data_IF_496387884259
#
_entry.id   IF_496387884259
#
_cell.length_a   1.000
_cell.length_b   1.000
_cell.length_c   1.000
_cell.angle_alpha   90.00
_cell.angle_beta   90.00
_cell.angle_gamma   90.00
#
_symmetry.space_group_name_H-M   'P 1'
#
loop_
_entity.id
_entity.type
_entity.pdbx_description
1 polymer ?
#
# COMPACT_ATOMS: atom_id res chain seq x y z
N UNK A 1 -14.08 -0.70 26.75
CA UNK A 1 -14.67 -1.30 26.26
C UNK A 1 -14.68 -3.26 26.96
N UNK A 2 -13.87 -3.30 26.01
CA UNK A 2 -13.40 -5.04 26.13
C UNK A 2 -12.96 -5.47 27.92
N UNK A 3 -12.41 -4.91 28.40
CA UNK A 3 -11.93 -4.70 29.47
C UNK A 3 -12.68 -4.75 31.05
N UNK A 4 -14.16 -4.28 30.56
CA UNK A 4 -15.00 -4.12 31.75
C UNK A 4 -16.09 -5.91 31.20
N UNK A 5 -16.41 -6.22 30.66
CA UNK A 5 -16.59 -7.35 30.01
C UNK A 5 -16.35 -8.33 30.48
N UNK A 6 -15.15 -8.43 30.48
CA UNK A 6 -14.39 -9.54 31.25
C UNK A 6 -14.33 -9.92 32.57
N UNK A 7 -14.86 -8.58 33.30
CA UNK A 7 -14.65 -8.56 34.67
C UNK A 7 -16.43 -8.82 35.18
N UNK A 8 -16.89 -8.56 34.33
CA UNK A 8 -18.71 -8.85 34.82
C UNK A 8 -18.86 -10.41 34.54
N UNK A 9 -18.48 -10.69 33.25
CA UNK A 9 -18.30 -12.42 33.54
C UNK A 9 -17.67 -13.11 34.33
N UNK A 10 -17.07 -12.62 36.00
CA UNK A 10 -16.47 -13.12 36.41
C UNK A 10 -14.84 -14.53 36.28
N UNK A 11 -14.72 -14.23 34.54
CA UNK A 11 -13.32 -14.43 34.38
C UNK A 11 -12.16 -13.23 35.00
N UNK A 12 -12.40 -12.41 35.89
CA UNK A 12 -11.24 -11.74 36.36
C UNK A 12 -11.50 -11.24 37.58
N UNK A 13 -10.59 -11.32 38.89
CA UNK A 13 -11.10 -10.81 40.04
C UNK A 13 -10.94 -8.99 40.06
N UNK A 14 -10.01 -8.56 39.44
CA UNK A 14 -9.36 -7.22 39.40
C UNK A 14 -9.89 -6.74 38.35
N UNK A 15 -10.37 -5.03 38.54
CA UNK A 15 -10.87 -4.42 37.38
C UNK A 15 -9.55 -4.08 37.02
N UNK A 16 -8.54 -3.88 37.22
CA UNK A 16 -7.06 -3.10 36.56
C UNK A 16 -7.29 -3.60 35.42
N UNK A 17 -6.71 -2.84 34.55
CA UNK A 17 -6.13 -2.56 33.43
C UNK A 17 -5.33 -4.04 32.89
N UNK A 18 -5.31 -4.48 32.09
CA UNK A 18 -4.19 -5.92 31.68
C UNK A 18 -2.90 -4.96 31.56
N UNK A 19 -1.76 -5.67 32.46
CA UNK A 19 -0.66 -4.77 32.15
C UNK A 19 0.30 -5.23 30.78
N UNK A 20 1.17 -3.95 30.47
CA UNK A 20 2.02 -4.14 29.29
C UNK A 20 2.93 -5.91 29.20
N UNK A 21 3.37 -6.03 30.97
CA UNK A 21 3.84 -7.32 30.82
C UNK A 21 2.87 -8.61 30.35
N UNK A 22 1.79 -8.19 30.57
CA UNK A 22 0.86 -9.16 30.33
C UNK A 22 0.68 -9.59 28.69
N UNK A 23 0.20 -8.95 28.31
CA UNK A 23 0.50 -8.54 26.57
C UNK A 23 2.02 -8.80 26.18
N UNK A 24 3.08 -8.63 26.40
CA UNK A 24 4.19 -9.02 25.81
C UNK A 24 4.45 -10.51 25.93
N UNK A 25 3.62 -11.23 27.31
CA UNK A 25 4.05 -12.39 27.61
C UNK A 25 2.87 -13.43 27.28
N UNK A 26 1.81 -12.55 26.56
CA UNK A 26 1.10 -13.35 25.68
C UNK A 26 1.67 -13.53 24.42
N UNK A 27 2.11 -12.46 23.86
CA UNK A 27 3.34 -12.49 22.11
C UNK A 27 3.77 -13.43 22.30
N UNK A 28 4.59 -13.44 23.42
CA UNK A 28 5.97 -14.21 23.59
C UNK A 28 5.65 -16.19 23.59
N UNK A 29 4.08 -16.25 24.36
CA UNK A 29 3.31 -17.50 24.29
C UNK A 29 3.07 -17.97 22.94
N UNK A 30 2.92 -16.92 22.34
CA UNK A 30 2.16 -17.63 20.63
C UNK A 30 3.03 -17.17 19.58
N UNK A 31 4.39 -16.71 19.85
CA UNK A 31 5.38 -16.56 18.56
C UNK A 31 5.11 -17.56 17.44
N UNK A 32 5.17 -18.36 17.82
CA UNK A 32 4.65 -19.38 16.59
C UNK A 32 3.25 -18.95 15.86
N UNK A 33 2.43 -18.28 16.65
CA UNK A 33 1.33 -18.20 15.64
C UNK A 33 0.74 -17.12 15.34
N UNK A 34 1.30 -16.04 16.33
CA UNK A 34 0.97 -14.52 16.24
C UNK A 34 2.50 -13.79 15.74
N UNK A 35 1.99 -12.92 14.38
CA UNK A 35 3.10 -11.99 13.71
C UNK A 35 2.73 -10.43 14.02
N UNK A 36 3.62 -9.75 14.34
CA UNK A 36 3.62 -8.70 14.30
C UNK A 36 3.92 -7.78 12.79
N UNK A 37 2.54 -7.60 12.05
CA UNK A 37 2.50 -6.57 10.82
C UNK A 37 2.09 -5.44 10.59
N UNK A 38 3.16 -4.84 10.50
CA UNK A 38 2.80 -3.32 9.58
C UNK A 38 1.58 -3.24 8.71
N UNK A 39 0.72 -2.79 8.76
CA UNK A 39 -0.47 -2.68 7.59
C UNK A 39 0.06 -1.33 6.52
N UNK A 40 0.47 -2.13 5.13
CA UNK A 40 0.77 -1.83 4.26
C UNK A 40 -0.60 -0.70 3.66
N UNK A 41 -0.06 0.78 3.93
CA UNK A 41 -1.29 2.04 3.38
C UNK A 41 -1.98 1.54 2.42
N UNK A 42 -3.12 1.13 2.22
CA UNK A 42 -4.19 0.58 1.29
C UNK A 42 -5.15 1.80 0.51
N UNK A 43 -5.35 1.91 -0.56
CA UNK A 43 -6.36 3.27 -0.72
C UNK A 43 -7.80 2.47 -0.28
N UNK A 44 -8.46 3.53 0.55
CA UNK A 44 -10.13 2.76 0.43
C UNK A 44 -10.71 2.35 -0.43
N UNK A 45 -10.41 2.90 -2.25
CA UNK A 45 -11.27 1.96 -2.94
C UNK A 45 -11.10 0.99 -2.94
N UNK A 46 -9.14 0.51 -3.10
CA UNK A 46 -8.79 -0.91 -3.36
C UNK A 46 -9.34 -1.49 -2.17
N UNK A 47 -9.15 -0.92 -1.06
CA UNK A 47 -9.79 -2.13 -0.06
C UNK A 47 -11.09 -2.52 -0.06
N UNK A 48 -12.11 -1.81 -0.79
CA UNK A 48 -13.67 -1.56 -0.91
C UNK A 48 -13.48 -2.55 -2.32
N UNK A 49 -12.86 -2.80 -3.05
CA UNK A 49 -13.15 -3.47 -4.44
C UNK A 49 -12.31 -4.73 -4.65
N UNK A 50 -11.63 -4.89 -3.23
CA UNK A 50 -10.92 -6.10 -3.29
C UNK A 50 -11.62 -7.37 -2.68
N UNK A 51 -12.75 -7.07 -3.05
CA UNK A 51 -13.98 -8.13 -2.10
C UNK A 51 -13.58 -9.57 -3.11
N UNK A 52 -13.99 -10.72 -2.94
CA UNK A 52 -14.31 -11.93 -3.75
C UNK A 52 -14.82 -12.08 -4.67
N UNK A 53 -16.10 -11.41 -4.59
CA UNK A 53 -17.14 -11.72 -5.60
C UNK A 53 -16.68 -10.61 -6.63
N UNK A 54 -16.06 -9.19 -6.19
CA UNK A 54 -15.58 -7.96 -7.51
C UNK A 54 -14.46 -8.65 -8.16
N UNK A 55 -13.77 -9.46 -7.26
CA UNK A 55 -12.10 -10.02 -8.40
C UNK A 55 -12.69 -10.84 -9.31
N UNK A 56 -13.75 -12.23 -8.59
CA UNK A 56 -14.15 -13.11 -9.68
C UNK A 56 -14.88 -12.34 -10.67
N UNK A 57 -16.03 -11.06 -10.52
CA UNK A 57 -16.71 -10.55 -11.65
C UNK A 57 -15.72 -9.75 -12.32
N UNK A 58 -14.27 -9.25 -12.00
CA UNK A 58 -13.96 -9.18 -13.20
C UNK A 58 -12.89 -9.68 -14.06
N UNK A 59 -12.75 -11.01 -13.47
CA UNK A 59 -11.99 -12.34 -14.60
C UNK A 59 -13.13 -12.33 -15.13
N UNK A 60 -14.12 -12.93 -14.75
CA UNK A 60 -15.50 -13.53 -15.77
C UNK A 60 -15.49 -12.28 -16.88
N UNK A 61 -15.54 -10.97 -16.49
CA UNK A 61 -15.74 -10.00 -17.62
C UNK A 61 -14.34 -10.30 -19.28
N UNK A 62 -13.30 -10.26 -17.88
CA UNK A 62 -12.21 -10.67 -18.85
C UNK A 62 -11.97 -11.44 -19.70
N UNK A 63 -12.19 -12.62 -19.41
CA UNK A 63 -12.59 -13.88 -20.23
C UNK A 63 -13.49 -14.15 -21.16
N UNK A 64 -14.72 -13.26 -21.26
CA UNK A 64 -15.89 -12.85 -22.12
C UNK A 64 -14.88 -11.42 -23.41
N UNK A 65 -14.36 -10.24 -22.59
CA UNK A 65 -13.67 -9.81 -23.25
C UNK A 65 -12.41 -10.65 -24.28
N UNK A 66 -11.47 -11.34 -23.60
CA UNK A 66 -10.48 -12.38 -24.68
C UNK A 66 -11.40 -13.37 -25.60
N UNK A 67 -12.45 -13.44 -24.91
CA UNK A 67 -12.69 -14.23 -26.11
C UNK A 67 -13.60 -13.11 -27.43
N UNK A 68 -14.37 -12.47 -27.46
CA UNK A 68 -14.77 -11.67 -28.38
C UNK A 68 -14.05 -11.30 -29.15
N UNK A 69 -12.59 -10.59 -28.82
CA UNK A 69 -11.08 -10.15 -29.17
C UNK A 69 -10.41 -11.50 -30.29
N UNK A 70 -10.83 -12.65 -29.44
CA UNK A 70 -9.70 -13.88 -29.91
C UNK A 70 -8.48 -14.12 -29.50
N UNK A 71 -8.02 -13.29 -28.33
CA UNK A 71 -6.58 -13.00 -27.50
C UNK A 71 -6.57 -14.44 -26.72
N UNK A 72 -6.82 -15.44 -26.56
CA UNK A 72 -6.89 -16.58 -25.83
C UNK A 72 -5.15 -17.06 -26.06
N UNK A 73 -4.98 -17.06 -27.48
CA UNK A 73 -3.48 -17.28 -27.89
C UNK A 73 -2.41 -16.20 -28.12
N UNK A 74 -2.74 -15.11 -27.65
CA UNK A 74 -2.00 -14.02 -28.10
C UNK A 74 -1.65 -12.89 -27.14
N UNK A 75 -0.72 -13.21 -26.15
CA UNK A 75 -0.63 -12.36 -25.08
C UNK A 75 0.36 -11.44 -25.14
N UNK A 76 1.01 -11.54 -26.56
CA UNK A 76 1.42 -10.38 -27.26
C UNK A 76 0.67 -8.89 -27.54
N UNK A 77 -0.85 -9.43 -27.53
CA UNK A 77 -1.64 -8.65 -28.25
C UNK A 77 -2.25 -7.76 -26.56
N UNK A 78 -2.14 -8.49 -25.55
CA UNK A 78 -2.28 -7.94 -24.29
C UNK A 78 -1.60 -7.40 -23.80
N UNK A 79 -1.88 -6.06 -23.92
CA UNK A 79 -0.94 -4.98 -23.20
C UNK A 79 -1.51 -4.44 -21.81
N UNK A 80 -0.55 -4.34 -20.18
CA UNK A 80 -0.73 -3.27 -19.29
C UNK A 80 0.08 -2.34 -19.35
N UNK A 81 -1.02 -0.80 -19.12
CA UNK A 81 -0.26 0.40 -18.85
C UNK A 81 -0.73 0.75 -17.78
N UNK A 82 0.65 1.10 -17.17
CA UNK A 82 -0.06 1.81 -15.83
C UNK A 82 0.89 2.85 -15.48
N UNK A 83 0.37 3.81 -14.09
CA UNK A 83 1.43 4.99 -13.96
C UNK A 83 2.16 5.13 -12.73
N UNK A 84 3.20 5.57 -12.57
CA UNK A 84 3.64 5.87 -11.17
C UNK A 84 4.31 6.70 -10.79
N UNK A 85 4.28 7.20 -9.76
CA UNK A 85 4.36 8.79 -9.43
C UNK A 85 6.12 8.13 -8.78
N UNK A 86 7.50 8.40 -9.25
CA UNK A 86 8.94 8.42 -8.32
C UNK A 86 8.98 10.03 -7.66
N UNK A 87 8.57 9.74 -6.20
CA UNK A 87 8.82 11.11 -5.79
C UNK A 87 10.45 11.43 -4.83
N UNK A 88 11.42 11.46 -5.51
CA UNK A 88 12.61 11.60 -4.64
C UNK A 88 12.73 11.88 -3.14
N UNK A 89 11.83 12.43 -2.51
CA UNK A 89 11.50 12.48 -1.36
C UNK A 89 11.87 11.61 -0.14
N UNK A 90 13.40 12.22 0.99
CA UNK A 90 13.66 11.10 1.81
C UNK A 90 12.22 10.69 2.93
N UNK A 91 12.48 9.35 2.99
CA UNK A 91 11.21 8.63 3.75
C UNK A 91 12.14 8.93 5.10
N UNK A 92 11.41 9.60 6.09
CA UNK A 92 12.61 9.63 7.15
C UNK A 92 12.57 8.32 8.01
N UNK A 93 13.57 7.67 8.29
CA UNK A 93 14.04 6.36 9.52
C UNK A 93 13.03 6.18 10.36
N UNK A 94 12.85 4.93 10.47
CA UNK A 94 11.89 4.69 11.97
C UNK A 94 13.00 5.12 12.93
N UNK A 95 12.31 6.00 14.19
CA UNK A 95 12.94 5.96 15.22
C UNK A 95 12.44 5.88 16.47
N UNK A 96 13.00 5.57 17.54
CA UNK A 96 12.47 5.16 18.90
C UNK A 96 12.78 6.63 20.02
N UNK A 97 11.48 6.85 20.17
CA UNK A 97 11.60 8.29 20.88
C UNK A 97 10.52 8.12 21.92
N UNK A 98 10.77 8.73 23.54
CA UNK A 98 10.14 8.90 24.57
C UNK A 98 8.67 9.32 24.04
N UNK A 99 7.57 8.69 24.90
CA UNK A 99 5.98 9.10 24.46
C UNK A 99 5.48 10.41 24.31
N UNK A 100 6.15 11.28 24.56
CA UNK A 100 5.71 12.82 24.72
C UNK A 100 6.88 13.14 23.82
N UNK A 101 7.81 12.66 23.24
CA UNK A 101 8.67 13.41 22.12
C UNK A 101 8.30 13.73 20.80
N UNK A 102 7.72 14.58 20.09
CA UNK A 102 7.59 15.09 18.95
C UNK A 102 8.70 15.00 18.52
N UNK A 103 8.74 14.09 17.65
CA UNK A 103 9.91 13.72 16.47
C UNK A 103 9.40 14.56 15.30
N UNK A 104 10.54 15.22 14.71
CA UNK A 104 10.13 15.73 13.56
C UNK A 104 11.04 15.64 12.23
N UNK A 105 10.57 14.86 11.32
CA UNK A 105 11.13 15.43 10.35
C UNK A 105 10.62 16.32 8.99
N UNK A 106 11.92 17.50 8.76
CA UNK A 106 11.59 18.12 7.60
C UNK A 106 11.98 17.78 6.37
N UNK A 107 11.08 17.55 5.75
CA UNK A 107 11.53 16.94 4.38
C UNK A 107 11.62 18.39 3.70
N UNK A 108 12.02 19.09 2.67
CA UNK A 108 12.13 19.46 1.99
C UNK A 108 11.03 19.24 0.41
N UNK A 109 10.27 19.95 0.19
CA UNK A 109 9.31 19.93 -0.81
C UNK A 109 9.68 20.36 -1.94
N UNK A 110 11.18 20.06 -2.15
CA UNK A 110 11.92 20.58 -3.22
C UNK A 110 12.52 19.41 -4.74
N UNK A 111 12.01 18.17 -4.64
CA UNK A 111 12.49 17.37 -5.43
C UNK A 111 10.90 17.08 -5.65
N UNK A 112 10.13 17.59 -7.26
CA UNK A 112 9.38 17.18 -7.53
C UNK A 112 9.17 16.01 -8.65
N UNK A 113 8.08 15.26 -7.75
CA UNK A 113 7.43 14.02 -8.27
C UNK A 113 7.64 13.57 -10.17
N UNK A 114 8.14 12.77 -10.55
CA UNK A 114 8.40 12.34 -11.59
C UNK A 114 7.79 11.72 -12.19
N UNK A 115 6.37 11.58 -12.71
CA UNK A 115 5.69 10.45 -13.34
C UNK A 115 6.65 9.51 -14.17
N UNK A 116 6.22 8.04 -14.14
CA UNK A 116 6.64 7.16 -15.12
C UNK A 116 5.37 6.38 -15.39
N UNK A 117 5.74 6.22 -16.77
CA UNK A 117 4.20 5.68 -17.35
C UNK A 117 5.00 4.22 -18.00
N UNK A 118 4.90 2.97 -17.52
CA UNK A 118 5.40 1.94 -17.84
C UNK A 118 4.26 1.10 -18.74
N UNK A 119 4.52 0.14 -19.98
CA UNK A 119 3.77 -1.14 -20.32
C UNK A 119 4.50 -2.04 -20.79
N UNK A 120 3.15 -3.25 -19.91
CA UNK A 120 3.92 -4.45 -20.51
C UNK A 120 2.87 -5.33 -20.96
N UNK A 121 3.34 -6.18 -21.49
CA UNK A 121 2.47 -7.03 -22.22
C UNK A 121 2.45 -8.57 -21.19
N UNK A 122 1.09 -9.08 -21.78
CA UNK A 122 1.28 -10.19 -20.79
C UNK A 122 2.13 -11.11 -21.36
N UNK A 123 2.71 -11.52 -22.53
CA UNK A 123 4.05 -12.04 -23.10
C UNK A 123 5.23 -11.76 -22.40
N UNK A 124 5.46 -10.87 -22.08
CA UNK A 124 6.45 -10.21 -20.87
C UNK A 124 7.35 -9.37 -21.44
N UNK A 125 6.93 -8.96 -23.02
CA UNK A 125 7.46 -7.46 -23.40
C UNK A 125 7.08 -6.25 -22.86
N UNK A 126 7.75 -5.58 -22.99
CA UNK A 126 7.95 -4.27 -21.68
C UNK A 126 8.70 -3.08 -22.95
N UNK A 127 7.33 -2.11 -23.46
CA UNK A 127 7.74 -0.87 -24.20
C UNK A 127 8.88 -0.02 -22.65
N UNK A 128 9.57 0.71 -23.27
CA UNK A 128 10.45 1.56 -23.23
C UNK A 128 9.62 2.56 -22.02
N UNK A 129 9.89 2.27 -20.86
CA UNK A 129 9.44 3.56 -19.96
C UNK A 129 9.36 5.08 -20.36
N UNK A 130 8.46 5.66 -20.44
CA UNK A 130 8.09 7.02 -20.52
C UNK A 130 8.08 7.79 -19.05
N UNK A 131 9.19 8.79 -19.40
CA UNK A 131 9.27 9.78 -18.36
C UNK A 131 8.86 11.47 -18.04
N UNK A 132 7.50 11.51 -17.67
CA UNK A 132 6.94 12.53 -17.02
C UNK A 132 7.33 13.65 -16.66
N UNK A 133 8.20 14.62 -16.92
CA UNK A 133 9.30 15.90 -15.29
C UNK A 133 8.21 16.87 -15.48
N UNK A 134 8.54 17.11 -14.45
CA UNK A 134 7.63 18.58 -14.37
C UNK A 134 7.78 20.02 -15.54
N UNK A 135 6.87 20.03 -15.60
CA UNK A 135 6.95 21.35 -16.88
C UNK A 135 7.74 22.48 -16.09
N UNK A 136 7.79 23.13 -17.09
CA UNK A 136 8.32 24.67 -16.38
C UNK A 136 7.84 25.36 -16.85
N UNK A 137 7.60 26.75 -16.07
CA UNK A 137 6.39 27.90 -16.24
C UNK A 137 7.40 28.62 -17.63
N UNK A 138 6.77 29.73 -18.56
CA UNK A 138 6.87 30.22 -19.73
C UNK A 138 8.55 30.89 -19.25
N UNK A 139 8.42 31.43 -17.88
CA UNK A 139 8.56 33.34 -17.45
C UNK A 139 10.38 32.19 -17.37
N UNK A 140 10.89 31.24 -17.32
CA UNK A 140 11.85 30.72 -17.19
C UNK A 140 12.96 30.00 -17.99
N UNK A 141 11.95 29.94 -19.26
CA UNK A 141 12.88 29.54 -20.53
C UNK A 141 13.72 30.58 -20.59
N UNK A 142 15.09 30.16 -20.34
CA UNK A 142 16.15 30.94 -20.77
C UNK A 142 16.92 30.10 -21.96
N UNK A 143 16.88 31.14 -23.24
CA UNK A 143 17.10 31.14 -24.64
C UNK A 143 18.62 30.19 -24.62
N UNK A 144 18.63 29.26 -25.28
CA UNK A 144 19.58 28.60 -25.82
C UNK A 144 20.67 29.22 -26.83
#
# INVERSE_FOLDING_TARGET
>A
MQQMLAHHLGKRATDKPLSNCWLYGFFKRWESRISTLKPSALDSNRAKHSTPEIVAKYFDNLEVAIAEYGLQARPDCINNLDETGISPEHRPPNIIAPIKEKAQAVTSPRSATTTLIACASASGHHLPPYFVFKGLLKSKQTKF
#
